data_IF_269789795563
#
_entry.id   IF_269789795563
#
_cell.length_a   1.000
_cell.length_b   1.000
_cell.length_c   1.000
_cell.angle_alpha   90.00
_cell.angle_beta   90.00
_cell.angle_gamma   90.00
#
_symmetry.space_group_name_H-M   'P 1'
#
loop_
_entity.id
_entity.type
_entity.pdbx_description
1 polymer ?
#
# COMPACT_ATOMS: atom_id res chain seq x y z
N UNK A 1 -13.44 15.61 -3.52
CA UNK A 1 -12.89 14.30 -4.51
C UNK A 1 -11.47 15.13 -4.45
N UNK A 2 -10.92 13.91 -3.98
CA UNK A 2 -9.02 13.93 -3.88
C UNK A 2 -8.08 13.85 -5.24
N UNK A 3 -7.57 14.65 -5.43
CA UNK A 3 -6.61 15.10 -6.41
C UNK A 3 -5.40 14.37 -6.07
N UNK A 4 -4.70 13.69 -6.86
CA UNK A 4 -3.14 13.23 -6.98
C UNK A 4 -2.31 14.22 -7.60
N UNK A 5 -1.53 14.78 -7.11
CA UNK A 5 -0.07 15.07 -7.86
C UNK A 5 0.90 14.60 -7.17
N UNK A 6 1.29 13.94 -8.82
CA UNK A 6 2.20 13.34 -9.10
C UNK A 6 3.43 13.41 -9.55
N UNK A 7 5.00 14.26 -9.02
CA UNK A 7 5.81 15.13 -9.96
C UNK A 7 6.55 14.21 -11.18
N UNK A 8 6.51 13.06 -10.88
CA UNK A 8 6.54 12.17 -12.32
C UNK A 8 5.18 11.41 -12.78
N UNK A 9 5.23 11.23 -13.79
CA UNK A 9 4.52 9.46 -13.98
C UNK A 9 4.87 8.56 -13.46
N UNK A 10 4.29 7.80 -12.49
CA UNK A 10 4.74 6.63 -11.57
C UNK A 10 3.99 5.94 -12.26
N UNK A 11 4.54 4.67 -12.62
CA UNK A 11 4.03 3.19 -12.99
C UNK A 11 4.22 2.52 -11.27
N UNK A 12 3.46 3.43 -10.51
CA UNK A 12 3.86 2.96 -9.26
C UNK A 12 3.77 1.35 -8.73
N UNK A 13 4.89 0.44 -8.84
CA UNK A 13 4.54 -0.72 -8.44
C UNK A 13 4.87 -0.61 -6.91
N UNK A 14 4.09 -0.52 -6.28
CA UNK A 14 3.98 -0.81 -4.38
C UNK A 14 5.05 -2.02 -4.12
N UNK A 15 5.53 -2.69 -4.76
CA UNK A 15 5.91 -4.14 -4.32
C UNK A 15 7.57 -4.38 -4.38
N UNK A 16 8.16 -4.74 -3.60
CA UNK A 16 9.41 -4.95 -3.40
C UNK A 16 9.47 -6.58 -3.82
N UNK A 17 10.02 -6.43 -4.98
CA UNK A 17 10.42 -7.89 -6.11
C UNK A 17 11.08 -8.80 -5.40
N UNK A 18 10.78 -9.26 -4.20
CA UNK A 18 11.56 -10.44 -3.59
C UNK A 18 11.30 -11.64 -4.22
N UNK A 19 12.55 -12.23 -4.25
CA UNK A 19 12.13 -13.59 -5.37
C UNK A 19 12.31 -14.43 -3.86
N UNK A 20 11.19 -15.51 -4.22
CA UNK A 20 11.15 -16.38 -3.12
C UNK A 20 10.46 -18.02 -3.80
N UNK A 21 9.83 -18.92 -2.75
CA UNK A 21 8.98 -20.08 -2.62
C UNK A 21 7.46 -19.85 -2.39
N UNK A 22 6.54 -19.75 -2.70
CA UNK A 22 5.22 -20.27 -2.29
C UNK A 22 4.97 -21.43 -2.10
N UNK A 23 4.23 -21.75 -0.99
CA UNK A 23 4.05 -23.15 -0.67
C UNK A 23 2.40 -22.68 -0.33
N UNK A 24 1.70 -23.35 -0.54
CA UNK A 24 -0.14 -23.70 -0.38
C UNK A 24 -0.15 -25.03 0.53
N UNK A 25 -0.62 -25.19 1.65
CA UNK A 25 -1.08 -26.55 2.20
C UNK A 25 -2.78 -26.21 2.57
N UNK A 26 -3.01 -27.34 3.26
CA UNK A 26 -4.53 -26.89 3.64
C UNK A 26 -4.68 -25.84 4.80
N UNK A 27 -3.87 -25.38 5.84
CA UNK A 27 -3.71 -24.81 6.57
C UNK A 27 -3.52 -23.63 6.73
N UNK A 28 -2.07 -23.18 5.96
CA UNK A 28 -1.47 -22.20 5.77
C UNK A 28 -0.36 -21.67 4.54
N UNK A 29 -0.75 -20.58 3.95
CA UNK A 29 -0.03 -19.82 3.09
C UNK A 29 1.38 -19.51 3.45
N UNK A 30 2.84 -20.11 2.53
CA UNK A 30 3.90 -20.23 3.47
C UNK A 30 4.75 -19.47 2.42
N UNK A 31 5.73 -18.50 2.80
CA UNK A 31 6.40 -17.75 1.72
C UNK A 31 7.69 -17.56 1.95
N UNK A 32 8.74 -18.25 1.48
CA UNK A 32 10.46 -18.52 1.72
C UNK A 32 10.70 -17.31 0.79
N UNK A 33 11.58 -16.39 1.67
CA UNK A 33 12.74 -14.85 1.14
C UNK A 33 14.01 -16.06 0.15
N UNK A 34 14.50 -16.22 -1.05
CA UNK A 34 15.11 -16.63 -1.09
C UNK A 34 16.71 -16.11 -1.18
N UNK A 35 16.47 -14.47 -0.45
CA UNK A 35 17.86 -13.93 -0.57
C UNK A 35 18.11 -14.18 0.95
N UNK A 36 16.95 -13.55 2.17
CA UNK A 36 17.20 -13.22 3.42
C UNK A 36 16.78 -14.73 3.74
N UNK A 37 16.50 -15.98 3.52
CA UNK A 37 15.90 -16.90 4.23
C UNK A 37 14.72 -16.92 4.83
N UNK A 38 13.97 -15.56 5.35
CA UNK A 38 12.90 -15.43 6.37
C UNK A 38 11.84 -16.42 5.68
N UNK A 39 11.24 -16.61 6.75
CA UNK A 39 9.52 -17.88 6.61
C UNK A 39 8.77 -16.69 6.73
N UNK A 40 7.75 -16.53 6.05
CA UNK A 40 6.42 -15.63 6.46
C UNK A 40 5.44 -16.76 6.23
N UNK A 41 4.34 -17.03 7.47
CA UNK A 41 3.42 -17.93 7.14
C UNK A 41 2.09 -16.78 7.54
N UNK A 42 0.90 -17.44 6.77
CA UNK A 42 -0.06 -16.71 6.54
C UNK A 42 -1.07 -18.36 6.87
N UNK A 43 -1.78 -17.97 8.10
CA UNK A 43 -2.60 -19.21 8.33
C UNK A 43 -4.31 -18.85 7.46
N UNK A 44 -4.62 -19.68 6.91
CA UNK A 44 -5.95 -19.99 6.21
C UNK A 44 -7.81 -19.57 6.92
N UNK A 45 -7.82 -19.00 8.70
CA UNK A 45 -8.17 -18.95 9.39
C UNK A 45 -8.15 -17.00 8.89
N UNK A 46 -7.07 -16.05 8.76
CA UNK A 46 -6.70 -15.29 8.86
C UNK A 46 -7.44 -14.91 7.77
N UNK A 47 -7.82 -15.36 6.60
CA UNK A 47 -7.71 -14.66 5.40
C UNK A 47 -9.23 -14.05 5.17
N UNK A 48 -9.39 -12.77 4.69
CA UNK A 48 -10.47 -12.21 4.31
C UNK A 48 -11.06 -12.35 3.09
N UNK A 49 -10.38 -11.26 2.24
CA UNK A 49 -10.18 -11.13 0.88
C UNK A 49 -9.26 -11.73 -0.02
N UNK A 50 -9.65 -13.04 -1.20
CA UNK A 50 -8.73 -12.78 -2.08
C UNK A 50 -9.11 -12.90 -3.64
N UNK A 51 -8.25 -12.36 -3.96
CA UNK A 51 -8.66 -11.55 -5.91
C UNK A 51 -7.07 -12.24 -6.36
N UNK A 52 -7.65 -12.78 -7.48
CA UNK A 52 -6.87 -13.18 -8.61
C UNK A 52 -6.09 -11.58 -9.01
N UNK A 53 -5.01 -10.92 -9.25
CA UNK A 53 -5.13 -9.60 -9.89
C UNK A 53 -3.95 -9.38 -11.11
N UNK A 54 -4.27 -8.82 -12.43
CA UNK A 54 -2.84 -8.28 -13.01
C UNK A 54 -1.60 -7.68 -12.31
N UNK A 55 -0.75 -7.95 -12.42
CA UNK A 55 0.30 -7.62 -11.45
C UNK A 55 1.46 -6.61 -13.25
N UNK A 56 2.81 -6.04 -12.94
CA UNK A 56 3.18 -6.13 -14.20
C UNK A 56 4.24 -7.10 -14.88
N UNK A 57 3.80 -7.15 -15.95
CA UNK A 57 4.08 -8.08 -16.76
C UNK A 57 3.92 -9.74 -15.90
N UNK A 58 2.62 -9.73 -15.22
CA UNK A 58 2.69 -11.37 -14.21
C UNK A 58 1.22 -11.15 -13.58
N UNK A 59 0.62 -12.52 -13.49
CA UNK A 59 -0.48 -12.35 -12.77
C UNK A 59 -0.28 -12.72 -10.91
N UNK A 60 -1.14 -11.68 -10.18
CA UNK A 60 -0.47 -12.43 -8.78
C UNK A 60 -1.94 -12.88 -8.25
N UNK A 61 -1.45 -13.53 -6.78
CA UNK A 61 -2.57 -13.37 -5.48
C UNK A 61 -2.52 -12.29 -4.76
N UNK A 62 -3.60 -11.55 -4.54
CA UNK A 62 -3.94 -10.13 -3.72
C UNK A 62 -4.86 -10.72 -2.78
N UNK A 63 -4.20 -10.77 -1.51
CA UNK A 63 -4.73 -11.20 -0.25
C UNK A 63 -4.53 -10.62 1.04
N UNK A 64 -6.15 -10.04 1.05
CA UNK A 64 -6.13 -9.15 2.86
C UNK A 64 -6.51 -10.46 3.46
N UNK A 65 -5.75 -10.02 4.66
CA UNK A 65 -6.17 -10.49 5.90
C UNK A 65 -7.30 -9.93 7.00
N UNK A 66 -7.63 -10.51 7.85
CA UNK A 66 -8.61 -9.51 8.58
C UNK A 66 -8.25 -8.74 9.90
N UNK A 67 -6.91 -8.86 9.30
CA UNK A 67 -6.41 -7.73 11.23
C UNK A 67 -5.70 -6.81 9.57
N UNK A 68 -6.27 -6.23 8.45
CA UNK A 68 -5.79 -5.22 7.52
C UNK A 68 -4.51 -5.47 6.66
N UNK A 69 -4.11 -6.92 6.94
CA UNK A 69 -2.62 -6.77 6.41
C UNK A 69 -2.94 -7.25 4.91
N UNK A 70 -2.22 -6.81 3.89
CA UNK A 70 -2.27 -6.86 2.59
C UNK A 70 -0.68 -7.72 2.14
N UNK A 71 -1.00 -8.68 1.77
CA UNK A 71 0.43 -9.91 0.91
C UNK A 71 -0.32 -9.52 -0.85
N UNK A 72 0.73 -9.65 -1.55
CA UNK A 72 0.94 -9.83 -2.54
C UNK A 72 1.65 -10.75 -3.27
N UNK A 73 1.46 -11.74 -3.79
CA UNK A 73 2.07 -12.67 -4.53
C UNK A 73 2.38 -12.94 -6.27
N UNK A 74 2.99 -12.66 -6.94
CA UNK A 74 3.55 -12.22 -8.30
C UNK A 74 4.39 -13.41 -9.09
N UNK A 75 4.13 -13.03 -10.05
CA UNK A 75 4.89 -14.56 -11.20
C UNK A 75 3.82 -15.63 -11.82
N UNK A 76 3.20 -15.56 -11.01
CA UNK A 76 2.07 -16.91 -12.07
C UNK A 76 1.80 -16.02 -13.24
N UNK A 77 1.71 -17.26 -14.21
CA UNK A 77 0.59 -17.30 -15.71
C UNK A 77 -0.79 -17.06 -15.76
N UNK A 78 -1.49 -16.59 -16.57
CA UNK A 78 -2.82 -16.95 -16.57
C UNK A 78 -3.13 -17.83 -16.67
N UNK A 79 -2.92 -19.18 -17.34
CA UNK A 79 -3.31 -20.27 -17.18
C UNK A 79 -3.25 -21.35 -15.73
N UNK A 80 -2.74 -20.49 -14.76
CA UNK A 80 -2.90 -21.09 -13.73
C UNK A 80 -3.80 -20.78 -12.38
N UNK A 81 -4.82 -19.67 -13.34
CA UNK A 81 -6.13 -18.77 -12.22
C UNK A 81 -6.81 -20.38 -11.98
N UNK A 82 -7.15 -20.86 -12.59
CA UNK A 82 -8.44 -21.46 -12.26
C UNK A 82 -8.22 -22.86 -11.52
N UNK A 83 -7.17 -23.40 -11.92
CA UNK A 83 -6.47 -24.25 -10.51
C UNK A 83 -5.90 -23.48 -9.26
N UNK A 84 -5.31 -22.74 -8.65
CA UNK A 84 -5.36 -21.85 -7.46
C UNK A 84 -6.89 -21.23 -7.37
N UNK A 85 -7.91 -20.90 -7.77
CA UNK A 85 -9.35 -20.62 -7.68
C UNK A 85 -9.67 -21.95 -6.87
N UNK A 86 -9.36 -23.02 -7.76
CA UNK A 86 -10.39 -24.11 -6.80
C UNK A 86 -9.63 -24.62 -5.77
N UNK A 87 -8.41 -24.68 -5.30
CA UNK A 87 -7.53 -24.79 -4.59
C UNK A 87 -7.87 -23.80 -3.18
N UNK A 88 -8.46 -22.33 -3.50
CA UNK A 88 -8.68 -21.82 -2.12
C UNK A 88 -10.12 -21.89 -1.99
N UNK A 89 -10.82 -22.56 -2.88
CA UNK A 89 -12.14 -22.51 -2.62
C UNK A 89 -12.19 -23.91 -2.05
N UNK A 90 -11.84 -24.75 -2.19
CA UNK A 90 -11.87 -26.28 -2.06
C UNK A 90 -11.21 -26.58 -0.46
N UNK A 91 -10.36 -25.78 -0.03
CA UNK A 91 -9.27 -25.72 1.21
C UNK A 91 -9.44 -24.70 2.10
N UNK A 92 -9.78 -23.75 1.68
CA UNK A 92 -9.63 -22.05 2.73
C UNK A 92 -10.99 -21.68 2.68
N UNK A 93 -12.05 -22.30 1.78
CA UNK A 93 -13.62 -22.02 1.30
C UNK A 93 -13.35 -20.29 0.83
N UNK A 94 -12.51 -20.00 0.35
CA UNK A 94 -12.18 -18.43 -0.50
C UNK A 94 -13.04 -18.62 -1.59
N UNK A 95 -13.70 -17.83 -2.05
CA UNK A 95 -13.66 -17.23 -3.46
C UNK A 95 -12.44 -16.37 -3.98
N UNK A 96 -11.98 -17.24 -5.14
CA UNK A 96 -10.83 -16.27 -5.95
C UNK A 96 -11.53 -15.16 -6.63
N UNK A 97 -11.74 -14.13 -6.97
CA UNK A 97 -12.61 -13.31 -8.10
C UNK A 97 -11.62 -12.56 -8.59
N UNK A 98 -11.41 -12.25 -9.84
CA UNK A 98 -10.54 -10.76 -10.31
C UNK A 98 -10.50 -9.68 -9.86
N UNK A 99 -9.79 -9.06 -9.47
CA UNK A 99 -9.59 -7.59 -9.21
C UNK A 99 -9.78 -7.16 -10.11
N UNK A 100 -10.28 -6.13 -10.97
CA UNK A 100 -10.11 -5.66 -12.17
C UNK A 100 -9.21 -4.42 -11.53
N UNK A 101 -8.29 -3.42 -11.82
CA UNK A 101 -8.43 -2.23 -11.53
C UNK A 101 -8.36 -0.63 -12.47
N UNK A 102 -8.36 0.16 -11.95
CA UNK A 102 -8.36 1.30 -13.14
C UNK A 102 -7.27 2.04 -14.19
N UNK A 103 -7.68 1.68 -15.20
CA UNK A 103 -6.71 1.54 -16.36
C UNK A 103 -6.95 3.08 -17.09
N UNK A 104 -8.00 3.92 -16.87
CA UNK A 104 -8.22 5.38 -17.40
C UNK A 104 -7.33 6.25 -16.72
N UNK A 105 -6.10 6.76 -15.85
CA UNK A 105 -4.76 7.19 -15.82
C UNK A 105 -5.25 8.76 -15.45
N UNK A 106 -6.51 8.82 -14.87
CA UNK A 106 -7.15 9.88 -13.68
C UNK A 106 -6.36 10.09 -12.37
N UNK A 107 -5.85 11.20 -12.38
CA UNK A 107 -5.78 11.35 -11.21
C UNK A 107 -6.62 12.47 -10.11
N UNK A 108 -7.93 11.67 -10.14
CA UNK A 108 -8.97 12.57 -9.35
C UNK A 108 -9.75 11.35 -9.61
N UNK A 109 -10.20 11.03 -7.58
CA UNK A 109 -10.49 10.20 -7.21
C UNK A 109 -10.99 10.24 -5.55
N UNK A 110 -11.06 8.85 -4.72
CA UNK A 110 -11.45 8.77 -3.80
C UNK A 110 -10.26 7.93 -2.85
N UNK A 111 -9.46 8.53 -1.95
CA UNK A 111 -8.23 8.13 -0.93
C UNK A 111 -9.66 7.05 0.12
N UNK A 112 -9.45 5.92 0.06
CA UNK A 112 -9.98 5.01 1.68
C UNK A 112 -8.99 4.27 1.77
N UNK A 113 -9.38 4.03 2.91
CA UNK A 113 -8.45 3.23 4.10
C UNK A 113 -9.08 2.21 4.57
N UNK A 114 -8.41 1.03 4.35
CA UNK A 114 -8.88 -0.48 4.85
C UNK A 114 -7.58 -1.08 5.37
N UNK A 115 -8.04 -0.99 6.82
CA UNK A 115 -6.55 -1.36 7.83
C UNK A 115 -4.96 -0.93 7.61
N UNK A 116 -4.07 -1.67 7.52
CA UNK A 116 -3.28 -1.31 7.20
C UNK A 116 -2.81 -0.22 5.69
N UNK A 117 -3.63 -0.53 4.64
CA UNK A 117 -3.49 0.18 2.88
C UNK A 117 -4.78 1.34 2.91
N UNK A 118 -4.30 2.28 2.56
CA UNK A 118 -4.50 3.29 1.57
C UNK A 118 -4.52 2.73 -0.10
N UNK A 119 -5.97 3.09 -0.52
CA UNK A 119 -6.65 2.46 -1.67
C UNK A 119 -6.69 4.02 -2.22
N UNK A 120 -6.18 4.12 -3.40
CA UNK A 120 -7.17 5.61 -4.38
C UNK A 120 -7.96 4.55 -5.67
N UNK A 121 -9.05 5.05 -4.97
CA UNK A 121 -10.37 4.80 -6.33
C UNK A 121 -10.68 5.88 -7.39
N UNK A 122 -10.89 5.25 -8.88
CA UNK A 122 -11.37 6.11 -10.04
C UNK A 122 -12.41 5.12 -10.27
N UNK A 123 -13.62 6.11 -9.84
CA UNK A 123 -15.12 5.41 -10.33
C UNK A 123 -15.33 4.17 -9.29
N UNK A 124 -15.18 3.25 -9.90
CA UNK A 124 -16.01 1.98 -9.47
C UNK A 124 -14.49 1.21 -8.95
N UNK A 125 -13.33 1.46 -9.64
CA UNK A 125 -12.50 0.25 -9.77
C UNK A 125 -11.23 1.46 -9.58
N UNK A 126 -10.34 0.54 -8.33
CA UNK A 126 -9.30 0.96 -7.43
C UNK A 126 -8.18 1.53 -8.71
N UNK A 127 -7.30 2.26 -8.34
CA UNK A 127 -6.49 2.24 -9.41
C UNK A 127 -5.08 1.70 -8.90
N UNK A 128 -4.53 2.48 -7.56
CA UNK A 128 -3.64 1.61 -6.42
C UNK A 128 -3.84 1.44 -5.17
N UNK A 129 -3.11 0.77 -4.60
CA UNK A 129 -3.17 0.60 -3.20
C UNK A 129 -1.66 0.74 -2.79
N UNK A 130 -1.61 1.59 -1.42
CA UNK A 130 -0.27 1.82 -0.78
C UNK A 130 -0.56 1.05 0.79
N UNK A 131 0.61 0.40 1.15
CA UNK A 131 0.74 -0.62 2.35
C UNK A 131 1.24 0.59 3.14
N UNK A 132 0.53 1.16 4.48
CA UNK A 132 0.79 2.47 4.85
C UNK A 132 2.33 1.86 5.52
N UNK A 133 2.75 0.64 6.20
CA UNK A 133 3.96 0.23 6.96
C UNK A 133 5.09 0.68 6.02
N UNK A 134 4.79 1.05 4.53
CA UNK A 134 5.84 1.48 3.58
C UNK A 134 5.97 3.36 3.65
N UNK A 135 5.16 4.06 4.58
CA UNK A 135 5.33 5.35 4.54
C UNK A 135 6.27 5.38 5.90
N UNK A 136 7.22 6.23 5.88
CA UNK A 136 7.96 6.57 6.44
C UNK A 136 7.91 7.78 7.13
N UNK A 137 7.00 9.01 6.98
CA UNK A 137 6.67 9.99 7.24
C UNK A 137 5.17 10.56 6.28
N UNK A 138 4.68 11.11 7.34
CA UNK A 138 3.05 11.90 6.57
C UNK A 138 2.96 13.19 7.31
N UNK A 139 3.57 13.94 6.28
CA UNK A 139 3.04 15.54 6.22
C UNK A 139 2.32 16.38 5.57
N UNK A 140 1.84 17.33 6.32
CA UNK A 140 0.21 17.80 6.05
C UNK A 140 0.62 19.80 5.56
N UNK A 141 0.16 20.04 4.86
CA UNK A 141 -0.33 21.09 3.93
C UNK A 141 -1.60 21.97 4.17
N UNK A 142 -1.40 23.07 3.48
CA UNK A 142 -2.69 23.83 2.96
C UNK A 142 -3.88 22.70 2.23
N UNK A 143 -4.90 22.55 2.58
CA UNK A 143 -5.53 21.09 1.42
C UNK A 143 -4.66 20.09 0.83
N UNK A 144 -3.49 19.66 1.52
CA UNK A 144 -2.42 18.77 1.04
C UNK A 144 -1.96 18.07 1.98
N UNK A 145 -2.09 16.43 1.62
CA UNK A 145 -1.16 15.37 2.11
C UNK A 145 0.27 14.74 1.64
N UNK A 146 1.40 15.19 2.09
CA UNK A 146 2.21 14.24 1.55
C UNK A 146 2.94 12.79 2.83
N UNK A 147 2.79 12.08 1.37
CA UNK A 147 3.50 10.85 2.21
C UNK A 147 4.92 10.04 1.29
N UNK A 148 5.48 10.54 2.70
CA UNK A 148 6.79 9.91 2.33
C UNK A 148 7.59 8.06 2.52
N UNK A 149 8.01 7.86 1.58
CA UNK A 149 7.90 6.40 1.98
C UNK A 149 9.95 5.73 2.30
N UNK A 150 9.82 4.92 2.96
CA UNK A 150 11.22 4.11 3.25
C UNK A 150 11.96 3.99 1.65
N UNK A 151 13.19 4.17 1.99
CA UNK A 151 14.14 4.38 0.76
C UNK A 151 14.32 2.52 1.22
N UNK A 152 14.58 2.01 -0.36
CA UNK A 152 14.69 0.80 -0.91
C UNK A 152 16.19 0.52 -2.11
N UNK A 153 16.90 0.86 -1.40
CA UNK A 153 18.26 -0.01 -2.61
C UNK A 153 18.72 -0.50 -3.41
N UNK A 154 17.94 -1.72 -3.03
CA UNK A 154 17.87 -3.16 -3.53
C UNK A 154 16.64 -2.99 -4.96
N UNK A 155 16.33 -1.55 -5.14
CA UNK A 155 15.05 -1.59 -6.48
C UNK A 155 15.67 -0.30 -7.18
N UNK A 156 15.64 -0.59 -8.56
CA UNK A 156 16.20 -0.06 -9.55
C UNK A 156 15.69 1.76 -9.75
N UNK A 157 14.06 1.63 -9.40
CA UNK A 157 13.39 3.15 -8.87
C UNK A 157 12.88 2.76 -7.91
N UNK A 158 12.99 3.85 -6.86
CA UNK A 158 11.76 4.14 -5.76
C UNK A 158 10.92 4.90 -6.05
N UNK A 159 10.08 4.80 -5.28
CA UNK A 159 8.86 5.95 -5.23
C UNK A 159 9.34 6.35 -3.79
N UNK A 160 9.42 7.83 -3.87
CA UNK A 160 10.22 8.84 -2.56
C UNK A 160 9.22 9.32 -2.08
N UNK A 161 8.12 10.33 -2.48
CA UNK A 161 7.10 10.95 -2.15
C UNK A 161 5.75 10.72 -2.85
N UNK A 162 5.01 11.36 -2.10
CA UNK A 162 3.76 11.55 -2.93
C UNK A 162 2.27 12.13 -2.07
N UNK A 163 2.05 12.94 -2.85
CA UNK A 163 1.08 13.93 -2.34
C UNK A 163 -0.37 14.32 -3.16
N UNK A 164 -1.44 14.05 -2.07
CA UNK A 164 -2.56 14.40 -2.14
C UNK A 164 -2.86 15.15 -2.10
N UNK A 165 -3.96 16.10 -2.70
CA UNK A 165 -4.58 17.20 -2.58
C UNK A 165 -6.16 16.96 -2.07
N UNK A 166 -6.56 17.61 -1.00
CA UNK A 166 -7.55 17.28 -0.12
C UNK A 166 -8.47 18.19 -0.62
N UNK A 167 -9.80 18.51 -0.97
CA UNK A 167 -10.54 19.72 -1.42
C UNK A 167 -11.03 20.20 0.26
N UNK A 168 -11.43 21.04 0.17
CA UNK A 168 -11.93 21.69 1.33
C UNK A 168 -13.48 21.79 1.34
N UNK A 169 -13.76 20.37 1.85
CA UNK A 169 -15.49 20.45 1.72
C UNK A 169 -16.32 21.49 2.40
N UNK A 170 -17.06 22.44 1.69
CA UNK A 170 -18.02 23.21 2.36
C UNK A 170 -18.56 22.57 2.94
N UNK A 171 -19.12 21.55 3.40
CA UNK A 171 -19.90 20.16 3.86
C UNK A 171 -19.45 19.46 5.02
N UNK A 172 -18.13 19.65 5.41
CA UNK A 172 -17.01 18.72 6.24
C UNK A 172 -17.54 19.08 7.94
N UNK A 173 -18.22 18.42 8.30
CA UNK A 173 -18.31 18.34 9.68
C UNK A 173 -17.17 18.87 10.95
N UNK A 174 -17.09 18.79 12.24
CA UNK A 174 -16.68 19.49 12.81
C UNK A 174 -14.71 18.85 12.95
N UNK A 175 -14.47 18.02 12.06
CA UNK A 175 -13.13 17.97 11.91
C UNK A 175 -12.45 17.95 10.41
N UNK A 176 -11.47 18.67 10.25
CA UNK A 176 -10.68 19.20 9.44
C UNK A 176 -10.18 17.60 8.09
N UNK A 177 -10.47 17.42 6.96
CA UNK A 177 -10.39 16.50 6.27
C UNK A 177 -8.91 16.37 6.20
N UNK A 178 -7.77 17.11 5.97
CA UNK A 178 -6.40 17.05 6.24
C UNK A 178 -5.79 16.50 6.93
N UNK A 179 -6.36 16.93 7.80
CA UNK A 179 -6.05 16.22 9.96
C UNK A 179 -6.60 15.09 9.95
N UNK A 180 -7.77 14.52 9.51
CA UNK A 180 -8.38 12.90 9.82
C UNK A 180 -8.01 12.02 8.76
N UNK A 181 -7.47 12.75 7.51
CA UNK A 181 -6.47 11.83 6.26
C UNK A 181 -4.80 11.55 7.10
N UNK A 182 -4.53 12.63 7.51
CA UNK A 182 -3.15 12.82 8.46
C UNK A 182 -3.32 11.29 9.50
N UNK A 183 -4.32 11.86 10.82
CA UNK A 183 -4.29 10.72 11.36
C UNK A 183 -4.39 9.21 11.19
N UNK A 184 -5.15 8.86 10.15
CA UNK A 184 -5.30 7.77 9.56
C UNK A 184 -4.34 6.76 8.92
N UNK A 185 -3.46 7.76 7.96
CA UNK A 185 -2.11 7.47 7.65
C UNK A 185 -1.23 7.05 8.98
N UNK A 186 -1.02 8.27 9.79
CA UNK A 186 0.12 7.92 11.36
C UNK A 186 -0.48 6.86 11.94
N UNK A 187 -1.38 6.06 11.88
CA UNK A 187 -1.75 5.36 13.02
C UNK A 187 -1.19 4.14 12.66
N UNK A 188 -1.09 3.88 10.83
CA UNK A 188 -0.61 2.19 10.53
C UNK A 188 0.98 2.84 9.73
N UNK A 189 1.29 4.15 9.58
CA UNK A 189 2.80 4.14 9.06
C UNK A 189 3.93 4.19 10.02
N UNK A 190 4.86 3.43 9.48
CA UNK A 190 6.22 2.89 10.08
C UNK A 190 6.93 4.17 10.38
N UNK A 191 6.59 5.00 10.74
CA UNK A 191 7.34 6.56 11.54
C UNK A 191 8.77 6.01 12.67
N UNK A 192 9.60 6.62 12.03
CA UNK A 192 10.94 6.43 12.86
C UNK A 192 10.84 7.53 13.36
N UNK A 193 9.97 7.70 14.44
CA UNK A 193 10.25 8.88 15.92
C UNK A 193 11.34 8.45 16.37
N UNK A 194 12.66 9.30 15.56
CA UNK A 194 14.20 9.32 16.26
C UNK A 194 13.79 10.38 17.87
N UNK A 195 13.94 9.14 18.89
CA UNK A 195 13.14 9.43 19.87
C UNK A 195 14.44 9.83 20.91
N UNK A 196 14.95 11.41 20.80
CA UNK A 196 16.15 11.38 21.40
C UNK A 196 15.44 13.16 21.61
N UNK A 197 16.10 13.36 23.44
CA UNK A 197 15.93 14.94 23.63
C UNK A 197 17.07 15.78 23.07
N UNK A 198 16.15 17.17 22.48
CA UNK A 198 17.45 18.06 21.96
C UNK A 198 18.70 17.82 22.63
N UNK A 199 19.60 17.94 22.64
CA UNK A 199 20.91 18.25 23.71
C UNK A 199 21.14 19.86 23.64
N UNK A 200 20.49 20.64 22.44
CA UNK A 200 21.03 22.18 22.54
C UNK A 200 19.74 22.52 21.56
N UNK A 201 19.38 23.36 21.48
CA UNK A 201 18.52 23.77 20.84
C UNK A 201 19.08 25.56 20.06
N UNK A 202 19.27 25.55 18.66
CA UNK A 202 19.35 27.10 18.44
C UNK A 202 18.30 27.23 17.52
N UNK A 203 17.85 28.88 17.96
CA UNK A 203 16.78 29.65 17.60
C UNK A 203 17.62 30.49 16.52
N UNK A 204 16.89 30.95 15.51
CA UNK A 204 17.04 31.98 14.81
C UNK A 204 18.49 32.05 13.76
N UNK A 205 18.74 31.12 14.04
CA UNK A 205 19.99 31.29 12.87
C UNK A 205 20.33 31.88 11.87
N UNK A 206 20.71 33.03 11.24
CA UNK A 206 21.21 33.32 9.88
C UNK A 206 21.24 32.74 8.77
N UNK A 207 20.60 31.90 7.73
CA UNK A 207 21.24 31.13 7.03
C UNK A 207 21.28 32.31 5.81
N UNK A 208 22.76 32.73 5.51
CA UNK A 208 22.81 33.32 4.14
C UNK A 208 22.78 32.19 2.86
N UNK A 209 21.76 31.10 2.67
CA UNK A 209 21.98 30.06 1.99
C UNK A 209 20.96 29.24 2.48
N UNK A 210 19.59 29.16 1.70
CA UNK A 210 18.76 28.50 2.41
C UNK A 210 18.96 26.82 1.97
#
# INVERSE_FOLDING_TARGET
MTYLHVVRSVVATFQEKCPGRLKLTDQHIIFKNSKTGKVEQITASDLDIVNWQKLVGTWGIRIFLKNGTLHRFGGFKEGEQEKIAKFFSSNYKKEMLEKELSLKGWNWGTAKFNGAVLSFDVGSNTAFEIPLNHVSQCTTGKNEVTLEFHQNDDAPVSLMEMRFHIPSSELAGDVDPVEAFHQQVMKQASVINLSGDAITTFKEIQCLTP
#
